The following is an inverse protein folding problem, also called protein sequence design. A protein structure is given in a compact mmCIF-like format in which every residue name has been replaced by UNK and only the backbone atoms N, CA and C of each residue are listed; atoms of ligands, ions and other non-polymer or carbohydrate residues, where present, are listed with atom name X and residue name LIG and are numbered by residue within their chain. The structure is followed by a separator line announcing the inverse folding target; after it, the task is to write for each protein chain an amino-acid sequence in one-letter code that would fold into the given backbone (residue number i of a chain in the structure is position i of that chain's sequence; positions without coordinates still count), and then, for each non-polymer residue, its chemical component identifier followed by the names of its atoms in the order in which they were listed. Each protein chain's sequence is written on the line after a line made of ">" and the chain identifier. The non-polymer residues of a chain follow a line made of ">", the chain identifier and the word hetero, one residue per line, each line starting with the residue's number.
data_IF_977046577570
#
_entry.id   IF_977046577570
#
_cell.length_a   1.000
_cell.length_b   1.000
_cell.length_c   1.000
_cell.angle_alpha   90.00
_cell.angle_beta   90.00
_cell.angle_gamma   90.00
#
_symmetry.space_group_name_H-M   'P 1'
#
loop_
_entity.id
_entity.type
_entity.pdbx_description
1 polymer ?
#
# COMPACT_ATOMS: atom_id res chain seq x y z
N UNK A 1 5.07 -5.01 28.00
CA UNK A 1 6.55 -5.28 27.37
C UNK A 1 6.66 -7.16 26.82
N UNK A 2 5.99 -7.93 25.71
CA UNK A 2 6.15 -9.24 25.59
C UNK A 2 7.10 -9.19 24.08
N UNK A 3 8.11 -9.66 25.00
CA UNK A 3 9.36 -9.66 23.27
C UNK A 3 8.67 -10.76 22.51
N UNK A 4 8.37 -10.54 20.76
CA UNK A 4 8.33 -11.42 19.86
C UNK A 4 9.45 -12.45 19.72
N UNK A 5 8.30 -13.41 19.75
CA UNK A 5 10.02 -14.90 19.08
C UNK A 5 10.01 -14.45 17.63
N UNK A 6 11.26 -14.48 17.07
CA UNK A 6 12.00 -14.22 16.19
C UNK A 6 11.91 -15.73 15.53
N UNK A 7 10.54 -15.84 14.04
CA UNK A 7 10.41 -17.18 13.49
C UNK A 7 11.02 -16.67 11.98
N UNK A 8 12.09 -16.15 11.51
CA UNK A 8 13.30 -16.30 10.59
C UNK A 8 11.68 -16.08 9.10
N UNK A 9 11.19 -15.05 9.17
CA UNK A 9 10.35 -14.81 7.64
C UNK A 9 10.87 -13.11 7.36
N UNK A 10 11.94 -13.07 6.99
CA UNK A 10 12.12 -11.84 6.33
C UNK A 10 10.81 -11.51 5.60
N UNK A 11 10.45 -10.60 6.14
CA UNK A 11 9.29 -9.40 5.36
C UNK A 11 9.15 -8.37 6.17
N UNK A 12 9.02 -7.32 5.11
CA UNK A 12 8.59 -5.55 5.64
C UNK A 12 7.57 -5.73 6.90
N UNK A 13 8.28 -5.10 8.13
CA UNK A 13 7.75 -4.87 9.45
C UNK A 13 6.38 -3.93 9.06
N UNK A 14 5.46 -3.46 10.11
CA UNK A 14 4.75 -2.54 9.89
C UNK A 14 5.26 -0.64 10.33
N UNK A 15 6.23 -0.97 11.51
CA UNK A 15 6.88 0.26 11.81
C UNK A 15 8.02 0.48 10.68
N UNK A 16 8.42 -0.18 9.66
CA UNK A 16 9.55 0.28 8.98
C UNK A 16 8.75 1.03 7.65
N UNK A 17 7.30 0.67 7.22
CA UNK A 17 6.26 0.86 6.67
C UNK A 17 6.13 2.51 7.30
N UNK A 18 5.77 2.43 8.02
CA UNK A 18 5.60 3.75 9.03
C UNK A 18 6.11 4.76 8.56
N UNK A 19 7.59 4.84 8.67
CA UNK A 19 8.73 5.41 9.07
C UNK A 19 9.32 5.86 6.99
N UNK A 20 8.44 5.15 6.02
CA UNK A 20 8.39 5.94 5.26
C UNK A 20 7.61 6.54 4.19
N UNK A 21 6.12 6.58 5.25
CA UNK A 21 5.32 7.46 4.94
C UNK A 21 4.67 8.47 6.18
N UNK A 22 5.84 8.70 6.93
CA UNK A 22 5.70 10.15 8.04
C UNK A 22 5.22 11.10 7.75
N UNK A 23 5.65 12.01 6.68
CA UNK A 23 5.37 13.17 6.03
C UNK A 23 3.94 13.21 5.50
N UNK A 24 3.22 11.81 4.55
CA UNK A 24 1.89 11.76 4.04
C UNK A 24 0.98 11.55 4.61
N UNK A 25 -0.40 12.23 4.09
CA UNK A 25 -1.87 12.10 4.78
C UNK A 25 -2.04 10.39 4.46
N UNK A 26 -1.18 9.48 4.96
CA UNK A 26 -1.24 7.80 5.53
C UNK A 26 -1.34 7.43 6.87
N UNK A 27 -1.54 6.03 6.63
CA UNK A 27 -1.68 5.33 8.05
C UNK A 27 -1.07 4.08 7.58
N UNK A 28 -0.26 3.46 8.65
CA UNK A 28 -0.20 1.49 8.40
C UNK A 28 -1.24 0.96 9.47
N UNK A 29 -2.06 0.07 9.17
CA UNK A 29 -2.70 -0.95 10.26
C UNK A 29 -2.97 -2.05 9.60
N UNK A 30 -3.72 -2.89 10.74
CA UNK A 30 -3.99 -4.44 10.43
C UNK A 30 -5.54 -4.32 9.66
N UNK A 31 -5.74 -5.74 9.29
CA UNK A 31 -7.13 -5.24 8.54
C UNK A 31 -8.79 -5.12 9.27
N UNK A 32 -8.52 -5.17 10.62
CA UNK A 32 -9.34 -4.70 11.58
C UNK A 32 -9.85 -3.78 12.12
N UNK A 33 -8.32 -2.97 12.09
CA UNK A 33 -8.36 -1.22 12.20
C UNK A 33 -8.71 -0.56 10.80
N UNK A 34 -8.80 -0.78 10.08
CA UNK A 34 -8.72 -0.16 9.17
C UNK A 34 -10.65 -0.12 9.13
N UNK A 35 -10.67 1.51 9.11
CA UNK A 35 -12.08 2.54 9.43
C UNK A 35 -12.44 1.97 8.08
N UNK A 36 -14.32 1.84 8.70
CA UNK A 36 -15.33 1.46 7.49
C UNK A 36 -15.88 2.53 6.85
N UNK A 37 -15.37 4.03 7.03
CA UNK A 37 -15.87 5.39 6.97
C UNK A 37 -14.26 6.40 6.66
N UNK A 38 -14.20 7.08 5.84
CA UNK A 38 -13.01 7.82 5.86
C UNK A 38 -13.57 9.30 5.62
N UNK A 39 -13.53 9.70 6.11
CA UNK A 39 -14.29 11.70 6.27
C UNK A 39 -13.05 12.34 6.21
N UNK A 40 -11.61 12.05 6.47
CA UNK A 40 -10.50 13.13 6.64
C UNK A 40 -9.96 13.32 4.92
N UNK A 41 -10.56 13.13 3.92
CA UNK A 41 -10.11 12.86 2.74
C UNK A 41 -9.12 14.04 1.86
N UNK A 42 -7.91 14.15 1.30
CA UNK A 42 -6.97 12.77 0.95
C UNK A 42 -6.47 12.00 1.82
N UNK A 43 -6.57 10.64 1.82
CA UNK A 43 -6.35 9.42 2.99
C UNK A 43 -5.47 8.61 2.02
N UNK A 44 -4.60 8.05 2.94
CA UNK A 44 -4.30 6.73 2.39
C UNK A 44 -3.90 5.58 3.57
N UNK A 45 -4.32 4.26 3.19
CA UNK A 45 -3.90 3.11 4.13
C UNK A 45 -2.60 2.24 3.59
N UNK A 46 -1.77 1.76 4.02
CA UNK A 46 -0.80 0.49 4.14
C UNK A 46 -1.58 -0.39 5.15
N UNK A 47 -2.29 -1.41 4.38
CA UNK A 47 -3.24 -2.50 5.27
C UNK A 47 -2.85 -3.44 5.52
N UNK A 48 -2.32 -4.77 6.43
CA UNK A 48 -1.80 -5.65 6.64
C UNK A 48 -3.28 -6.42 6.09
N UNK A 49 -3.19 -7.92 5.49
CA UNK A 49 -4.71 -8.59 5.08
C UNK A 49 -5.07 -9.20 6.35
N UNK A 50 -4.27 -9.51 7.46
CA UNK A 50 -4.52 -9.80 8.52
C UNK A 50 -4.81 -9.15 9.81
N UNK A 51 -5.47 -9.66 10.69
CA UNK A 51 -5.71 -8.78 12.32
C UNK A 51 -4.50 -8.59 12.80
N UNK A 52 -4.64 -7.59 13.65
CA UNK A 52 -3.68 -7.48 14.48
C UNK A 52 -3.12 -7.98 15.10
N UNK A 53 -3.66 -9.19 15.81
CA UNK A 53 -2.78 -10.48 16.82
C UNK A 53 -2.61 -11.34 15.81
N UNK A 54 -2.98 -11.60 14.46
CA UNK A 54 -2.32 -12.41 13.40
C UNK A 54 -0.69 -12.07 13.10
N UNK A 55 -0.18 -13.50 12.22
CA UNK A 55 1.32 -13.23 12.18
C UNK A 55 1.51 -11.74 10.94
N UNK A 56 0.33 -11.73 10.22
CA UNK A 56 0.45 -10.27 8.84
C UNK A 56 0.88 -10.75 7.84
N UNK A 57 1.09 -11.33 6.83
CA UNK A 57 1.23 -11.89 5.83
C UNK A 57 1.27 -11.20 4.53
N UNK A 58 0.84 -10.44 4.14
CA UNK A 58 0.36 -9.52 3.03
C UNK A 58 -0.34 -8.48 3.28
N UNK A 59 0.31 -7.19 2.68
CA UNK A 59 0.13 -6.04 2.40
C UNK A 59 -0.62 -4.70 1.29
N UNK A 60 -1.21 -4.16 1.56
CA UNK A 60 -2.17 -3.74 0.31
C UNK A 60 -2.40 -2.28 0.57
N UNK A 61 -2.85 -1.59 -0.34
CA UNK A 61 -2.71 -0.20 0.20
C UNK A 61 -4.20 0.43 -0.41
N UNK A 62 -4.93 0.61 0.43
CA UNK A 62 -6.29 1.81 0.20
C UNK A 62 -5.84 2.97 -0.26
N UNK A 63 -6.66 3.69 -1.34
CA UNK A 63 -6.60 5.48 -1.23
C UNK A 63 -7.26 6.34 -1.30
N UNK A 64 -8.00 7.03 -0.74
CA UNK A 64 -9.41 7.90 -0.58
C UNK A 64 -9.19 9.34 -0.87
N UNK A 65 -9.32 9.47 -2.37
CA UNK A 65 -9.09 11.02 -2.99
C UNK A 65 -10.09 12.19 -2.47
N UNK A 66 -9.85 13.17 -2.74
CA UNK A 66 -10.95 14.24 -2.29
C UNK A 66 -12.22 14.19 -2.88
N UNK A 67 -11.91 13.61 -4.44
CA UNK A 67 -12.66 13.75 -5.34
C UNK A 67 -12.42 12.40 -6.42
N UNK A 68 -13.29 11.62 -6.82
CA UNK A 68 -13.56 10.27 -7.47
C UNK A 68 -13.53 9.35 -6.63
N UNK A 69 -13.47 7.97 -7.57
CA UNK A 69 -13.56 6.55 -7.05
C UNK A 69 -12.39 6.43 -6.03
N UNK A 70 -13.22 5.88 -4.89
CA UNK A 70 -11.98 5.03 -4.10
C UNK A 70 -10.73 4.43 -4.76
N UNK A 71 -9.70 3.92 -4.26
CA UNK A 71 -8.89 3.22 -4.71
C UNK A 71 -8.04 2.00 -4.26
N UNK A 72 -8.27 0.63 -4.44
CA UNK A 72 -7.18 -0.49 -4.05
C UNK A 72 -6.31 -0.65 -4.45
N UNK A 73 -5.19 -1.31 -4.22
CA UNK A 73 -3.85 -1.51 -5.05
C UNK A 73 -3.52 -2.76 -4.11
N UNK A 74 -3.36 -3.99 -4.80
CA UNK A 74 -2.66 -4.82 -4.43
C UNK A 74 -1.48 -5.04 -5.93
N UNK A 75 -0.09 -4.96 -5.20
CA UNK A 75 1.17 -5.83 -5.82
C UNK A 75 1.14 -7.28 -6.90
N UNK A 76 0.27 -7.82 -6.42
CA UNK A 76 0.09 -8.97 -7.07
C UNK A 76 -1.19 -9.05 -7.67
N UNK A 77 -1.72 -7.90 -8.17
CA UNK A 77 -3.12 -7.71 -9.09
C UNK A 77 -4.11 -8.63 -8.44
N UNK A 78 -4.81 -8.51 -7.30
CA UNK A 78 -6.17 -9.24 -6.85
C UNK A 78 -6.96 -8.37 -6.32
N UNK A 79 -7.93 -9.06 -6.65
CA UNK A 79 -9.44 -7.73 -6.65
C UNK A 79 -9.57 -7.89 -4.98
N UNK A 80 -10.21 -6.71 -4.12
CA UNK A 80 -10.72 -6.63 -2.67
C UNK A 80 -11.51 -7.81 -2.53
N UNK A 81 -11.86 -8.50 -3.13
CA UNK A 81 -12.70 -9.64 -3.10
C UNK A 81 -12.08 -11.22 -2.77
N UNK A 82 -10.52 -11.30 -3.07
CA UNK A 82 -9.94 -12.22 -2.90
C UNK A 82 -9.45 -12.03 -1.61
N UNK A 83 -9.45 -11.35 -0.71
CA UNK A 83 -9.39 -11.21 0.87
C UNK A 83 -10.65 -11.07 1.58
N UNK A 84 -10.80 -10.36 2.94
CA UNK A 84 -12.25 -10.18 3.63
C UNK A 84 -13.34 -9.58 2.82
N UNK A 85 -14.55 -9.94 3.06
CA UNK A 85 -15.64 -9.34 2.21
C UNK A 85 -15.45 -8.00 3.01
N UNK A 86 -14.52 -7.40 4.15
CA UNK A 86 -14.76 -6.11 4.71
C UNK A 86 -13.93 -4.87 4.49
N UNK A 87 -13.06 -5.61 3.12
CA UNK A 87 -12.27 -4.75 2.34
C UNK A 87 -13.15 -4.42 1.09
N UNK A 88 -13.97 -4.70 0.54
CA UNK A 88 -14.82 -4.46 -0.36
C UNK A 88 -16.03 -3.79 0.15
N UNK A 89 -16.44 -3.87 1.08
CA UNK A 89 -17.37 -3.29 1.98
C UNK A 89 -16.76 -1.62 2.39
N UNK A 90 -15.60 -1.76 2.86
CA UNK A 90 -15.06 -0.26 3.01
C UNK A 90 -15.16 0.28 2.34
N UNK A 91 -14.70 0.41 1.09
CA UNK A 91 -14.76 0.33 -0.93
C UNK A 91 -15.93 1.28 -0.98
N UNK A 92 -16.69 0.31 -1.07
CA UNK A 92 -18.52 1.00 -1.11
C UNK A 92 -18.53 1.32 -0.04
N UNK A 93 -18.64 1.83 1.04
CA UNK A 93 -19.10 2.53 2.45
C UNK A 93 -18.88 3.98 1.87
N UNK A 94 -17.45 4.27 1.23
CA UNK A 94 -17.04 5.16 0.80
C UNK A 94 -17.41 5.97 -1.07
N UNK A 95 -18.07 5.45 -1.29
CA UNK A 95 -17.68 5.70 -3.04
C UNK A 95 -19.10 5.02 -3.92
N UNK A 96 -19.77 4.89 -4.85
CA UNK A 96 -20.65 4.02 -5.64
C UNK A 96 -19.87 3.16 -6.25
N UNK A 97 -18.81 3.90 -6.90
CA UNK A 97 -17.35 2.91 -7.69
C UNK A 97 -16.31 3.24 -6.93
N UNK A 98 -15.69 1.99 -7.11
CA UNK A 98 -14.08 2.38 -6.68
C UNK A 98 -13.00 1.13 -7.76
N UNK A 99 -11.88 1.87 -7.36
CA UNK A 99 -11.17 1.09 -8.76
C UNK A 99 -10.60 0.41 -7.86
N UNK A 100 -9.32 -0.43 -8.44
CA UNK A 100 -8.63 -1.08 -8.62
C UNK A 100 -7.95 -1.78 -9.97
N UNK A 101 -6.49 -2.53 -9.76
CA UNK A 101 -5.43 -2.88 -10.84
C UNK A 101 -5.37 -4.63 -10.87
N UNK A 102 -5.45 -5.46 -11.92
CA UNK A 102 -5.59 -6.79 -11.43
C UNK A 102 -4.44 -7.09 -12.63
N UNK A 103 -3.10 -6.11 -12.63
CA UNK A 103 -2.17 -6.17 -13.30
C UNK A 103 -1.12 -7.03 -12.12
N UNK A 104 -0.60 -7.88 -11.93
CA UNK A 104 0.67 -8.16 -11.39
C UNK A 104 2.08 -7.34 -11.59
N UNK A 105 2.12 -6.33 -10.37
CA UNK A 105 3.68 -6.05 -10.76
C UNK A 105 5.01 -6.32 -9.79
N UNK A 106 4.38 -7.57 -8.80
CA UNK A 106 5.72 -8.08 -8.12
C UNK A 106 5.86 -9.49 -8.41
N UNK A 107 6.92 -9.69 -8.22
CA UNK A 107 6.87 -11.43 -8.20
C UNK A 107 6.62 -12.33 -7.43
N UNK A 108 5.91 -13.51 -8.20
CA UNK A 108 5.09 -14.57 -6.83
C UNK A 108 5.73 -14.70 -5.68
N UNK A 109 7.54 -15.04 -5.56
CA UNK A 109 8.10 -15.14 -4.75
C UNK A 109 8.52 -14.36 -3.68
N UNK A 110 7.85 -12.58 -3.82
CA UNK A 110 8.60 -11.89 -3.12
C UNK A 110 7.80 -11.35 -2.17
N UNK A 111 8.15 -10.91 -0.74
CA UNK A 111 8.02 -10.87 0.43
C UNK A 111 7.96 -9.35 0.35
N UNK A 112 7.92 -8.02 -0.85
CA UNK A 112 8.20 -7.26 -0.53
C UNK A 112 6.91 -6.01 -1.08
N UNK A 113 5.69 -7.24 -0.62
CA UNK A 113 4.27 -6.58 -1.09
C UNK A 113 3.97 -5.02 -0.10
N UNK A 114 4.42 -4.68 1.10
CA UNK A 114 4.63 -3.78 1.30
C UNK A 114 5.51 -2.70 1.10
N UNK A 115 6.54 -2.70 0.36
CA UNK A 115 7.75 -1.19 -0.28
C UNK A 115 6.76 -1.56 -1.51
N UNK A 116 5.68 -2.01 -2.30
CA UNK A 116 5.30 -1.62 -3.32
C UNK A 116 4.09 -1.09 -2.90
N UNK A 117 3.72 -1.13 -1.84
CA UNK A 117 2.07 -0.01 -1.15
C UNK A 117 2.97 1.20 -1.17
N UNK A 118 3.94 1.59 0.01
CA UNK A 118 4.52 2.29 -0.10
C UNK A 118 4.68 3.53 -0.89
N UNK A 119 5.13 2.79 -2.42
CA UNK A 119 5.98 3.48 -3.39
C UNK A 119 4.26 3.91 -4.36
N UNK A 120 3.16 3.12 -4.21
CA UNK A 120 2.09 3.55 -4.67
C UNK A 120 1.44 4.96 -3.88
N UNK A 121 1.64 4.61 -2.65
CA UNK A 121 1.28 5.62 -1.64
C UNK A 121 1.72 7.07 -1.82
N UNK A 122 2.90 6.67 -2.33
CA UNK A 122 3.93 7.92 -2.62
C UNK A 122 4.08 8.75 -3.69
N UNK A 123 3.56 7.95 -4.63
CA UNK A 123 3.56 8.41 -6.39
C UNK A 123 2.06 9.22 -6.06
N UNK A 124 0.58 8.12 -5.46
CA UNK A 124 -0.46 8.23 -5.91
C UNK A 124 -0.74 9.72 -4.89
N UNK A 125 -0.09 10.38 -3.62
CA UNK A 125 -0.56 11.61 -2.79
C UNK A 125 0.42 12.72 -4.16
N UNK A 126 1.03 12.48 -4.82
CA UNK A 126 1.74 13.58 -5.78
C UNK A 126 0.59 13.69 -7.34
N UNK A 127 -0.44 13.06 -6.78
CA UNK A 127 -1.76 13.00 -7.89
C UNK A 127 -1.42 12.16 -9.53
N UNK A 128 -0.63 11.53 -9.48
CA UNK A 128 -0.67 10.47 -10.16
C UNK A 128 -1.28 9.30 -10.52
N UNK A 129 -2.44 8.92 -11.74
CA UNK A 129 -3.03 8.21 -11.25
C UNK A 129 -2.73 6.40 -11.28
N UNK A 130 -3.42 6.06 -10.62
CA UNK A 130 -3.17 4.29 -10.29
C UNK A 130 -2.74 3.45 -11.90
N UNK A 131 -3.11 4.18 -12.62
CA UNK A 131 -2.66 3.13 -13.86
C UNK A 131 -1.82 3.67 -14.58
N UNK A 132 -1.30 4.97 -14.45
CA UNK A 132 0.46 5.50 -14.74
C UNK A 132 1.24 4.87 -13.72
N UNK A 133 0.70 4.78 -12.37
CA UNK A 133 1.77 3.98 -11.06
C UNK A 133 2.52 2.21 -11.92
N UNK A 134 1.60 1.99 -12.28
CA UNK A 134 0.66 0.42 -12.13
C UNK A 134 2.38 0.18 -13.78
N UNK A 135 1.48 1.16 -15.04
CA UNK A 135 2.54 1.00 -15.64
C UNK A 135 3.76 1.77 -15.79
N UNK A 136 4.41 2.60 -14.60
CA UNK A 136 5.66 2.06 -14.42
C UNK A 136 6.38 1.34 -13.90
N UNK A 137 5.29 0.33 -12.92
CA UNK A 137 5.90 -0.63 -12.36
C UNK A 137 6.44 -1.86 -13.54
N UNK A 138 5.20 -2.23 -14.27
CA UNK A 138 5.46 -2.92 -15.64
C UNK A 138 6.30 -2.47 -16.65
N UNK A 139 7.09 -1.14 -16.44
CA UNK A 139 7.94 -0.60 -18.17
C UNK A 139 9.16 -0.94 -17.26
N UNK A 140 9.28 -0.41 -15.90
CA UNK A 140 10.62 -0.89 -15.03
C UNK A 140 10.95 -2.14 -14.59
N UNK A 141 11.57 -3.11 -15.32
CA UNK A 141 11.32 -4.59 -14.52
C UNK A 141 11.65 -4.16 -13.33
N UNK A 142 11.05 -5.34 -12.61
CA UNK A 142 10.98 -5.74 -11.02
C UNK A 142 12.31 -5.13 -10.57
N UNK A 143 11.56 -3.89 -10.04
CA UNK A 143 12.14 -2.23 -9.01
C UNK A 143 13.27 -3.33 -8.14
N UNK A 144 14.41 -2.52 -8.01
CA UNK A 144 15.49 -1.96 -7.39
C UNK A 144 15.08 -1.29 -6.19
N UNK A 145 13.72 -1.95 -5.49
CA UNK A 145 12.89 -1.61 -4.63
C UNK A 145 13.85 -2.16 -3.04
N UNK A 146 14.31 -3.26 -3.52
CA UNK A 146 15.08 -4.08 -2.48
C UNK A 146 15.96 -3.58 -1.70
N UNK A 147 17.09 -2.81 -2.80
CA UNK A 147 18.64 -2.38 -2.32
C UNK A 147 19.32 -1.23 -2.70
N UNK A 148 18.04 0.09 -3.17
CA UNK A 148 19.05 1.03 -3.46
C UNK A 148 17.97 2.56 -2.83
N UNK A 149 16.69 2.12 -2.55
CA UNK A 149 15.86 3.24 -1.83
C UNK A 149 16.06 3.52 0.15
N UNK A 150 17.14 3.36 0.42
CA UNK A 150 17.83 3.59 1.85
C UNK A 150 18.31 4.96 1.36
N UNK A 151 19.13 5.17 -0.17
CA UNK A 151 19.99 6.35 -0.36
C UNK A 151 19.48 7.49 -1.18
N UNK A 152 18.40 7.11 -1.63
CA UNK A 152 17.93 8.07 -3.06
C UNK A 152 16.67 8.75 -2.22
N UNK A 153 16.12 8.49 -1.49
CA UNK A 153 14.92 9.03 -0.90
C UNK A 153 15.40 10.82 -0.60
N UNK A 154 16.75 11.17 -0.59
CA UNK A 154 17.19 12.53 -0.19
C UNK A 154 17.48 13.23 -1.65
N UNK A 155 17.45 12.75 -2.77
CA UNK A 155 18.46 13.31 -4.18
C UNK A 155 17.40 13.60 -5.02
N UNK A 156 15.90 12.81 -5.24
CA UNK A 156 15.46 13.28 -6.46
C UNK A 156 14.30 14.23 -5.87
N UNK A 157 13.65 14.63 -5.10
CA UNK A 157 12.79 16.10 -4.74
C UNK A 157 13.08 17.24 -5.11
N UNK A 158 14.35 17.30 -5.98
CA UNK A 158 14.98 18.74 -6.22
C UNK A 158 15.14 18.76 -7.71
N UNK A 159 14.47 17.42 -8.65
CA UNK A 159 14.34 18.12 -10.00
C UNK A 159 12.85 18.65 -10.50
N UNK A 160 11.71 18.84 -10.39
CA UNK A 160 10.34 19.64 -10.17
C UNK A 160 10.08 20.43 -9.65
N UNK A 161 11.25 21.54 -8.42
CA UNK A 161 10.98 22.87 -8.41
C UNK A 161 11.55 23.84 -8.71
#
# INVERSE_FOLDING_TARGET
>A
MQERKDDGVEGTYGYELECYLEDLPATVCCADELPDEVSNRPRSFVVNTDDCDDKGINWVAFHFPREGPVEFFDSFGRSPEYYRRRFRNVLIANGPQYRFSTTQVQPGSSDTCGLYCVHFVKIRCRNISMEDIVKDFSSRDLMRVTTTNCLYCTNECNKYI
#
